data_IF_460364578748
#
_entry.id   IF_460364578748
#
_cell.length_a   1.000
_cell.length_b   1.000
_cell.length_c   1.000
_cell.angle_alpha   90.00
_cell.angle_beta   90.00
_cell.angle_gamma   90.00
#
_symmetry.space_group_name_H-M   'P 1'
#
loop_
_entity.id
_entity.type
_entity.pdbx_description
1 polymer ?
#
# COMPACT_ATOMS: atom_id res chain seq x y z
N UNK A 1 11.94 15.79 -29.01
CA UNK A 1 11.44 14.98 -27.78
C UNK A 1 12.48 15.11 -26.58
N UNK A 2 12.11 16.15 -25.75
CA UNK A 2 12.48 16.27 -24.32
C UNK A 2 12.59 15.18 -23.43
N UNK A 3 13.94 14.10 -23.36
CA UNK A 3 13.85 12.98 -22.21
C UNK A 3 14.39 13.75 -21.14
N UNK A 4 13.78 13.96 -20.51
CA UNK A 4 14.23 14.83 -19.41
C UNK A 4 15.10 13.30 -18.54
N UNK A 5 16.32 13.44 -18.91
CA UNK A 5 17.63 12.66 -18.07
C UNK A 5 17.34 13.07 -16.78
N UNK A 6 16.48 12.96 -15.65
CA UNK A 6 16.58 12.87 -14.38
C UNK A 6 17.95 12.09 -14.15
N UNK A 7 19.10 12.74 -13.31
CA UNK A 7 20.17 11.75 -12.69
C UNK A 7 19.17 10.93 -11.66
N UNK A 8 19.66 9.56 -11.68
CA UNK A 8 19.40 8.34 -10.66
C UNK A 8 18.89 8.92 -9.30
N UNK A 9 19.78 10.02 -8.49
CA UNK A 9 19.68 10.45 -7.34
C UNK A 9 18.32 11.19 -6.92
N UNK A 10 18.04 11.86 -8.31
CA UNK A 10 17.11 13.17 -8.45
C UNK A 10 15.51 11.92 -8.24
N UNK A 11 15.83 10.93 -9.50
CA UNK A 11 14.64 10.30 -9.48
C UNK A 11 14.12 9.78 -8.63
N UNK A 12 15.11 9.10 -7.04
CA UNK A 12 14.66 8.37 -6.29
C UNK A 12 14.04 9.11 -5.26
N UNK A 13 14.10 10.15 -5.32
CA UNK A 13 13.82 11.52 -4.34
C UNK A 13 12.12 11.85 -4.99
N UNK A 14 12.50 12.35 -6.09
CA UNK A 14 11.25 12.37 -7.02
C UNK A 14 10.13 11.42 -6.79
N UNK A 15 10.33 10.24 -7.05
CA UNK A 15 9.76 9.11 -6.81
C UNK A 15 8.94 9.37 -5.90
N UNK A 16 9.93 9.14 -4.43
CA UNK A 16 9.47 8.65 -3.12
C UNK A 16 8.39 9.50 -2.74
N UNK A 17 8.95 11.26 -2.67
CA UNK A 17 7.87 12.17 -2.87
C UNK A 17 6.70 12.09 -3.67
N UNK A 18 6.86 11.61 -5.00
CA UNK A 18 5.32 11.45 -5.38
C UNK A 18 4.76 10.37 -4.98
N UNK A 19 5.22 9.24 -5.01
CA UNK A 19 4.31 8.39 -3.91
C UNK A 19 3.54 8.67 -2.67
N UNK A 20 4.48 9.20 -1.81
CA UNK A 20 3.63 9.75 -0.59
C UNK A 20 2.65 10.47 -0.90
N UNK A 21 2.84 12.01 -2.13
CA UNK A 21 1.66 12.89 -1.67
C UNK A 21 0.55 11.61 -2.65
N UNK A 22 0.76 11.27 -3.46
CA UNK A 22 -0.44 10.30 -4.03
C UNK A 22 -1.23 9.38 -2.74
N UNK A 23 -0.43 8.50 -2.33
CA UNK A 23 -0.82 8.11 -0.97
C UNK A 23 -1.48 8.59 0.11
N UNK A 24 -1.07 9.85 0.16
CA UNK A 24 -2.10 11.19 1.37
C UNK A 24 -3.21 11.10 0.35
N UNK A 25 -3.19 11.15 -0.91
CA UNK A 25 -4.69 11.34 -1.60
C UNK A 25 -5.29 10.53 -1.39
N UNK A 26 -5.01 9.60 -1.80
CA UNK A 26 -5.68 8.38 -1.74
C UNK A 26 -6.38 8.27 -0.30
N UNK A 27 -5.70 8.15 0.76
CA UNK A 27 -6.21 8.15 1.70
C UNK A 27 -7.31 9.50 2.71
N UNK A 28 -7.41 10.60 1.77
CA UNK A 28 -7.91 11.38 1.92
C UNK A 28 -9.28 11.36 1.21
N UNK A 29 -9.37 10.75 -0.44
CA UNK A 29 -10.35 10.28 -0.88
C UNK A 29 -11.32 9.02 0.07
N UNK A 30 -10.62 7.86 0.40
CA UNK A 30 -11.09 6.81 1.08
C UNK A 30 -11.96 7.74 2.46
N UNK A 31 -11.09 8.63 3.06
CA UNK A 31 -12.42 9.10 4.29
C UNK A 31 -13.67 9.79 3.94
N UNK A 32 -13.56 10.07 2.28
CA UNK A 32 -14.59 10.93 1.58
C UNK A 32 -15.93 9.81 1.04
N UNK A 33 -15.29 9.12 0.81
CA UNK A 33 -16.31 8.03 0.25
C UNK A 33 -16.47 7.28 1.45
N UNK A 34 -16.04 6.73 2.12
CA UNK A 34 -16.58 6.07 3.67
C UNK A 34 -17.90 7.19 4.24
N UNK A 35 -17.06 8.53 4.30
CA UNK A 35 -18.12 9.38 4.74
C UNK A 35 -19.48 9.33 4.29
N UNK A 36 -19.20 9.34 2.99
CA UNK A 36 -20.45 9.58 2.29
C UNK A 36 -21.76 8.36 2.19
N UNK A 37 -20.25 7.38 1.94
CA UNK A 37 -21.26 5.64 2.14
C UNK A 37 -22.00 5.30 3.34
N UNK A 38 -21.48 6.43 4.65
CA UNK A 38 -22.26 5.83 5.73
C UNK A 38 -23.60 6.19 5.86
N UNK A 39 -23.84 6.93 5.30
CA UNK A 39 -25.38 7.69 4.87
C UNK A 39 -26.02 6.46 4.40
N UNK A 40 -25.40 5.31 3.57
CA UNK A 40 -26.47 4.51 3.23
C UNK A 40 -26.71 2.96 3.51
N UNK A 41 -24.92 2.47 4.27
CA UNK A 41 -25.07 1.78 5.13
C UNK A 41 -24.59 1.28 6.32
N UNK A 42 -24.56 0.55 7.13
CA UNK A 42 -24.55 0.55 8.47
C UNK A 42 -23.03 0.29 8.29
N UNK A 43 -22.17 1.36 9.55
CA UNK A 43 -20.61 1.39 10.45
C UNK A 43 -20.59 0.41 9.66
N UNK A 44 -20.69 -1.17 9.81
CA UNK A 44 -20.01 -2.45 9.65
C UNK A 44 -19.91 -2.54 8.62
N UNK A 45 -20.75 -2.56 7.70
CA UNK A 45 -20.89 -2.64 6.31
C UNK A 45 -20.21 -1.77 5.47
N UNK A 46 -20.08 -0.33 5.75
CA UNK A 46 -19.22 0.54 4.98
C UNK A 46 -17.62 -0.08 4.96
N UNK A 47 -17.27 -0.36 5.60
CA UNK A 47 -16.04 -1.12 5.37
C UNK A 47 -15.31 -1.98 3.65
N UNK A 48 -16.35 -3.21 4.38
CA UNK A 48 -16.73 -4.06 3.26
C UNK A 48 -16.90 -4.08 2.17
N UNK A 49 -17.79 -2.98 2.21
CA UNK A 49 -19.04 -2.99 0.88
C UNK A 49 -18.35 -1.88 -0.17
N UNK A 50 -16.91 -0.66 1.04
CA UNK A 50 -16.32 -0.13 -0.24
C UNK A 50 -14.99 -1.09 -0.31
N UNK A 51 -14.49 -1.55 0.40
CA UNK A 51 -13.44 -2.47 0.01
C UNK A 51 -13.44 -3.62 -1.22
N UNK A 52 -14.66 -4.08 -1.20
CA UNK A 52 -14.88 -5.03 -2.11
C UNK A 52 -15.41 -4.46 -3.58
N UNK A 53 -15.83 -2.83 -3.39
CA UNK A 53 -16.71 -2.21 -4.38
C UNK A 53 -14.76 -1.25 -5.14
N UNK A 54 -13.58 -1.19 -3.81
CA UNK A 54 -12.52 -0.60 -4.61
C UNK A 54 -11.81 -1.53 -5.34
N UNK A 55 -11.50 -2.86 -4.72
CA UNK A 55 -11.22 -4.07 -5.39
C UNK A 55 -11.54 -4.39 -6.56
N UNK A 56 -12.87 -4.40 -6.99
CA UNK A 56 -13.64 -4.40 -8.33
C UNK A 56 -13.42 -3.72 -9.18
N UNK A 57 -13.31 -2.61 -8.90
CA UNK A 57 -13.23 -1.25 -9.81
C UNK A 57 -11.64 -1.36 -10.02
N UNK A 58 -10.83 -1.33 -8.66
CA UNK A 58 -9.62 -1.53 -9.29
C UNK A 58 -8.90 -2.41 -10.22
N UNK A 59 -9.46 -3.38 -9.95
CA UNK A 59 -9.46 -4.90 -11.22
C UNK A 59 -9.80 -4.80 -12.34
N UNK A 60 -10.74 -3.82 -12.16
CA UNK A 60 -11.49 -3.51 -14.13
C UNK A 60 -10.50 -2.36 -14.82
N UNK A 61 -10.10 -1.54 -13.52
CA UNK A 61 -9.31 0.01 -13.96
C UNK A 61 -7.87 -0.55 -14.28
N UNK A 62 -7.33 -1.64 -13.58
CA UNK A 62 -5.80 -1.44 -13.71
C UNK A 62 -6.00 -2.82 -15.19
N UNK A 63 -6.72 -3.56 -15.07
CA UNK A 63 -6.95 -4.45 -16.38
C UNK A 63 -6.75 -3.82 -17.56
N UNK A 64 -8.20 -2.81 -17.55
CA UNK A 64 -8.53 -1.31 -18.71
C UNK A 64 -6.68 -0.92 -19.35
N UNK A 65 -5.97 -0.47 -18.03
CA UNK A 65 -4.78 0.43 -18.37
C UNK A 65 -4.18 -0.68 -18.75
N UNK A 66 -3.98 -1.64 -18.41
CA UNK A 66 -2.21 -2.64 -18.21
C UNK A 66 -3.05 -2.89 -20.34
N UNK A 67 -3.98 -3.29 -20.55
CA UNK A 67 -4.01 -3.61 -21.45
C UNK A 67 -4.04 -2.55 -22.77
N UNK A 68 -4.39 -0.96 -22.50
CA UNK A 68 -4.13 0.00 -22.91
C UNK A 68 -2.91 0.07 -23.62
N UNK A 69 -2.26 0.17 -22.23
CA UNK A 69 -0.31 0.29 -22.29
C UNK A 69 0.15 -0.53 -23.26
N UNK A 70 -0.40 -1.96 -23.53
CA UNK A 70 0.21 -3.37 -24.30
C UNK A 70 0.18 -3.00 -25.31
N UNK A 71 -0.75 -1.87 -26.03
CA UNK A 71 -1.13 -1.74 -27.52
C UNK A 71 0.47 -1.59 -28.06
N UNK A 72 0.75 -2.12 -29.18
CA UNK A 72 1.69 -1.54 -29.82
C UNK A 72 1.38 -0.74 -30.95
N UNK A 73 2.62 0.42 -30.74
CA UNK A 73 2.25 1.37 -32.09
C UNK A 73 3.73 1.64 -32.17
N UNK A 74 4.18 1.38 -33.34
CA UNK A 74 5.35 1.29 -34.09
C UNK A 74 6.25 0.32 -33.83
N UNK A 75 6.53 -0.67 -33.30
CA UNK A 75 6.28 -2.15 -32.73
C UNK A 75 6.76 -1.47 -31.64
N UNK A 76 6.37 -0.87 -30.61
CA UNK A 76 7.09 -0.62 -29.34
C UNK A 76 5.57 -0.82 -28.56
N UNK A 77 5.25 -0.73 -27.33
CA UNK A 77 3.72 -1.10 -26.15
C UNK A 77 3.95 0.34 -25.66
N UNK A 78 2.85 0.83 -25.77
CA UNK A 78 2.21 2.37 -25.33
C UNK A 78 3.18 2.40 -23.90
N UNK A 79 3.22 1.67 -23.35
CA UNK A 79 3.66 1.61 -21.87
C UNK A 79 5.42 1.25 -22.05
N UNK A 80 5.86 1.11 -23.04
CA UNK A 80 7.03 1.31 -22.82
C UNK A 80 7.66 3.01 -22.70
N UNK A 81 7.08 3.90 -22.95
CA UNK A 81 7.15 5.25 -22.64
C UNK A 81 6.91 5.73 -21.41
N UNK A 82 6.49 4.84 -20.53
CA UNK A 82 6.48 5.46 -19.05
C UNK A 82 7.23 4.62 -18.49
N UNK A 83 7.62 3.15 -18.81
CA UNK A 83 8.56 2.42 -18.20
C UNK A 83 9.10 1.31 -19.35
N UNK A 84 10.49 1.83 -19.79
CA UNK A 84 11.29 1.28 -20.35
C UNK A 84 11.21 -0.47 -20.68
N UNK A 85 11.15 -0.90 -19.66
CA UNK A 85 10.91 -2.41 -19.43
C UNK A 85 9.77 -2.90 -19.87
N UNK A 86 8.55 -2.02 -19.95
CA UNK A 86 7.26 -2.32 -19.98
C UNK A 86 7.46 -3.20 -21.56
N UNK A 87 6.96 -4.74 -21.28
CA UNK A 87 6.57 -5.36 -22.58
C UNK A 87 5.10 -6.03 -22.89
N UNK A 88 4.24 -5.63 -22.15
CA UNK A 88 2.75 -5.83 -22.47
C UNK A 88 2.61 -6.81 -21.35
N UNK A 89 1.42 -7.76 -21.56
CA UNK A 89 0.79 -8.57 -20.74
C UNK A 89 1.48 -9.76 -21.01
N UNK A 90 1.85 -10.91 -20.46
CA UNK A 90 1.97 -12.01 -20.56
C UNK A 90 1.81 -13.39 -19.47
N UNK A 91 1.50 -14.27 -20.26
CA UNK A 91 0.53 -14.91 -19.54
C UNK A 91 2.13 -16.05 -18.33
N UNK A 92 1.62 -16.08 -16.89
CA UNK A 92 2.33 -16.69 -15.98
C UNK A 92 2.80 -18.00 -16.33
N UNK A 93 3.84 -18.31 -16.05
CA UNK A 93 4.41 -19.64 -15.89
C UNK A 93 4.27 -20.07 -14.92
N UNK A 94 3.92 -21.95 -15.35
CA UNK A 94 4.13 -22.63 -14.02
C UNK A 94 5.03 -22.44 -12.61
N UNK A 95 5.95 -22.21 -12.87
CA UNK A 95 6.95 -22.10 -12.07
C UNK A 95 6.71 -21.03 -11.25
N UNK A 96 6.56 -19.70 -12.32
CA UNK A 96 6.02 -18.38 -11.10
C UNK A 96 4.99 -18.32 -10.31
N UNK A 97 4.15 -18.92 -10.94
CA UNK A 97 2.72 -18.98 -10.22
C UNK A 97 2.47 -19.11 -8.80
N UNK A 98 3.97 -20.10 -7.95
CA UNK A 98 3.72 -20.07 -6.65
C UNK A 98 4.12 -18.62 -5.92
N UNK A 99 5.06 -18.14 -6.40
CA UNK A 99 5.36 -16.76 -6.15
C UNK A 99 4.52 -15.51 -6.42
N UNK A 100 3.72 -15.66 -7.65
CA UNK A 100 2.50 -14.96 -7.68
C UNK A 100 1.24 -14.93 -6.60
N UNK A 101 0.88 -16.40 -6.37
CA UNK A 101 -0.42 -16.89 -5.13
C UNK A 101 0.71 -16.27 -3.76
N UNK A 102 1.68 -16.76 -3.85
CA UNK A 102 2.16 -16.12 -2.31
C UNK A 102 1.81 -13.88 -2.25
N UNK A 103 2.30 -13.86 -3.33
CA UNK A 103 2.43 -11.93 -3.59
C UNK A 103 0.37 -12.17 -3.29
N UNK A 104 0.19 -12.41 -4.25
CA UNK A 104 -1.40 -12.15 -4.00
C UNK A 104 -1.88 -12.69 -2.27
N UNK A 105 -1.64 -13.10 -1.61
CA UNK A 105 -2.04 -13.57 -0.56
C UNK A 105 -1.74 -13.02 0.36
N UNK A 106 -0.53 -12.48 0.21
CA UNK A 106 -0.18 -11.35 1.30
C UNK A 106 -0.38 -10.10 0.81
N UNK A 107 -1.40 -9.58 -0.44
CA UNK A 107 -1.67 -8.88 -0.94
C UNK A 107 -3.27 -9.10 -0.33
N UNK A 108 -3.90 -9.91 -0.44
CA UNK A 108 -5.26 -9.90 0.32
C UNK A 108 -5.04 -9.35 1.70
N UNK A 109 -4.08 -10.08 2.51
CA UNK A 109 -3.88 -10.24 3.76
C UNK A 109 -4.19 -8.67 4.60
N UNK A 110 -3.11 -8.09 3.94
CA UNK A 110 -3.13 -6.47 3.92
C UNK A 110 -4.40 -5.77 3.67
N UNK A 111 -4.81 -5.75 2.26
CA UNK A 111 -6.35 -5.37 2.10
C UNK A 111 -7.39 -5.54 2.73
N UNK A 112 -7.93 -7.01 3.36
CA UNK A 112 -8.77 -7.55 4.08
C UNK A 112 -8.65 -7.07 5.77
N UNK A 113 -7.36 -6.76 6.01
CA UNK A 113 -7.00 -6.60 7.33
C UNK A 113 -7.26 -4.95 7.45
N UNK A 114 -7.04 -3.99 6.40
CA UNK A 114 -7.06 -2.91 6.52
C UNK A 114 -8.37 -2.31 6.67
N UNK A 115 -9.29 -3.08 5.99
CA UNK A 115 -10.74 -2.96 5.92
C UNK A 115 -11.58 -3.69 7.25
N UNK A 116 -10.97 -4.74 7.85
CA UNK A 116 -11.09 -4.92 9.21
C UNK A 116 -10.84 -4.21 10.00
N UNK A 117 -9.40 -3.88 10.14
CA UNK A 117 -9.51 -2.37 10.85
C UNK A 117 -10.44 -1.38 11.12
N UNK A 118 -10.65 -0.72 9.63
CA UNK A 118 -11.15 0.25 9.36
C UNK A 118 -12.93 -0.03 10.35
N UNK A 119 -13.44 -1.51 9.90
CA UNK A 119 -14.73 -1.95 9.99
C UNK A 119 -14.92 -1.55 12.11
N UNK A 120 -13.64 -1.73 12.66
CA UNK A 120 -13.81 -1.12 14.03
C UNK A 120 -13.72 -0.44 15.01
N UNK A 121 -13.17 0.82 14.08
CA UNK A 121 -12.57 2.39 14.29
C UNK A 121 -13.28 3.05 13.81
N UNK A 122 -14.08 4.04 15.05
CA UNK A 122 -15.21 5.04 15.19
C UNK A 122 -14.52 5.89 13.83
N UNK A 123 -13.14 6.11 14.03
CA UNK A 123 -12.66 7.31 13.02
C UNK A 123 -11.84 6.94 12.43
N UNK A 124 -11.72 6.64 11.18
CA UNK A 124 -10.96 6.13 10.16
C UNK A 124 -9.13 6.97 10.15
N UNK A 125 -9.21 8.03 10.48
CA UNK A 125 -8.17 8.88 10.87
C UNK A 125 -7.08 8.19 11.35
N UNK A 126 -7.69 7.80 12.72
CA UNK A 126 -6.38 6.87 13.07
C UNK A 126 -6.12 5.44 12.56
N UNK A 127 -6.59 5.00 11.57
CA UNK A 127 -5.42 3.89 11.29
C UNK A 127 -4.50 3.89 10.15
N UNK A 128 -4.85 4.97 9.57
CA UNK A 128 -3.38 5.53 8.94
C UNK A 128 -2.22 5.69 9.20
N UNK A 129 -2.13 6.37 10.24
CA UNK A 129 -0.61 6.40 10.97
C UNK A 129 0.21 4.87 11.16
N UNK A 130 -0.99 3.55 11.73
CA UNK A 130 -0.64 2.44 12.21
C UNK A 130 0.35 1.82 11.09
N UNK A 131 -0.12 1.85 9.67
CA UNK A 131 1.13 1.27 8.61
C UNK A 131 1.86 1.85 8.43
N UNK A 132 2.29 3.00 8.91
CA UNK A 132 3.95 3.64 9.55
C UNK A 132 4.86 2.59 9.69
N UNK A 133 4.43 1.23 10.74
CA UNK A 133 4.53 0.68 11.81
C UNK A 133 5.82 -0.27 10.93
N UNK A 134 5.16 -0.70 9.69
CA UNK A 134 5.58 -1.61 8.57
C UNK A 134 7.10 -0.90 8.62
N UNK A 135 7.52 0.00 8.53
CA UNK A 135 8.64 0.34 8.38
C UNK A 135 10.08 -0.56 9.46
N UNK A 136 9.48 -0.59 10.53
CA UNK A 136 10.22 -1.24 11.38
C UNK A 136 10.44 -2.86 10.94
N UNK A 137 9.36 -3.65 10.52
CA UNK A 137 8.45 -4.91 9.87
C UNK A 137 9.93 -5.14 8.85
N UNK A 138 10.32 -4.05 7.94
CA UNK A 138 11.02 -4.32 6.70
C UNK A 138 12.33 -4.17 7.34
N UNK A 139 12.54 -2.88 8.46
CA UNK A 139 14.42 -3.39 9.02
C UNK A 139 14.35 -4.43 9.38
N UNK A 140 13.58 -5.15 10.27
CA UNK A 140 13.89 -6.41 10.60
C UNK A 140 14.07 -7.55 9.82
N UNK A 141 13.74 -7.39 8.61
CA UNK A 141 13.84 -8.60 7.53
C UNK A 141 14.64 -8.71 6.70
N UNK A 142 15.15 -7.28 6.28
CA UNK A 142 16.47 -6.96 5.97
C UNK A 142 17.20 -7.31 6.35
N UNK A 143 17.44 -6.88 7.77
CA UNK A 143 18.58 -7.36 8.69
C UNK A 143 18.47 -8.94 8.67
N UNK A 144 17.38 -9.88 9.09
CA UNK A 144 17.40 -11.28 8.93
C UNK A 144 17.79 -11.77 7.30
N UNK A 145 17.04 -11.59 6.47
CA UNK A 145 16.90 -12.30 5.09
C UNK A 145 18.44 -11.68 4.31
N UNK A 146 18.84 -10.32 4.31
CA UNK A 146 20.22 -9.99 3.15
C UNK A 146 21.47 -9.88 4.07
N UNK A 147 20.74 -10.05 5.60
CA UNK A 147 22.22 -9.99 7.08
C UNK A 147 22.76 -8.99 6.51
N UNK A 148 22.05 -7.91 6.15
CA UNK A 148 22.15 -6.03 6.46
C UNK A 148 21.97 -5.80 7.63
N UNK A 149 22.83 -5.26 8.50
CA UNK A 149 22.67 -4.67 10.15
C UNK A 149 22.08 -3.07 9.78
N UNK A 150 21.18 -2.71 10.41
CA UNK A 150 20.80 -1.26 9.88
C UNK A 150 21.67 -0.41 11.00
N UNK A 151 21.92 0.53 10.52
CA UNK A 151 22.64 1.77 11.38
C UNK A 151 22.01 2.34 12.37
N UNK A 152 22.80 3.12 13.50
CA UNK A 152 22.26 3.24 14.32
C UNK A 152 21.28 4.76 14.22
N UNK A 153 21.24 5.62 12.84
CA UNK A 153 20.94 6.51 11.98
C UNK A 153 18.91 5.82 11.95
N UNK A 154 19.12 4.49 10.85
CA UNK A 154 17.92 4.25 10.39
C UNK A 154 16.76 3.17 11.55
N UNK A 155 17.84 2.87 13.10
CA UNK A 155 17.20 2.76 14.27
C UNK A 155 16.15 3.69 14.48
N UNK A 156 17.23 4.87 14.67
CA UNK A 156 16.71 5.95 15.26
C UNK A 156 15.46 6.96 14.57
N UNK A 157 15.73 6.48 13.32
CA UNK A 157 14.66 7.63 12.32
C UNK A 157 13.57 6.53 11.96
N UNK A 158 13.67 5.25 12.11
CA UNK A 158 12.50 4.52 12.23
C UNK A 158 11.42 4.67 13.42
N UNK A 159 12.29 4.06 14.25
CA UNK A 159 11.95 4.79 15.60
C UNK A 159 10.63 6.17 15.56
N UNK A 160 11.31 7.18 15.11
CA UNK A 160 11.05 8.43 15.33
C UNK A 160 9.84 8.65 14.35
N UNK A 161 9.67 7.96 13.33
CA UNK A 161 8.34 7.90 12.39
C UNK A 161 7.71 6.66 13.03
N UNK A 162 8.21 6.10 13.58
CA UNK A 162 7.03 4.95 14.38
C UNK A 162 5.88 5.74 15.66
N UNK A 163 6.81 6.24 16.37
CA UNK A 163 6.41 6.92 17.28
C UNK A 163 5.29 8.14 17.07
N UNK A 164 5.61 9.11 16.07
CA UNK A 164 4.85 10.06 15.70
C UNK A 164 3.94 9.69 14.76
N UNK A 165 3.50 7.86 14.14
CA UNK A 165 2.83 7.45 13.77
C UNK A 165 1.53 7.29 14.73
N UNK A 166 2.06 6.06 15.96
CA UNK A 166 1.45 5.88 16.98
C UNK A 166 0.56 7.83 17.83
N UNK A 167 1.45 8.67 17.82
CA UNK A 167 0.92 9.52 18.41
C UNK A 167 -0.15 9.98 17.79
N UNK A 168 -0.65 10.01 16.06
CA UNK A 168 -1.55 10.61 15.57
C UNK A 168 -2.39 9.71 15.31
N UNK A 169 -1.93 8.54 15.80
CA UNK A 169 -3.26 7.70 15.71
C UNK A 169 -4.07 7.42 17.14
N UNK A 170 -3.95 8.55 18.27
CA UNK A 170 -4.42 8.50 19.22
C UNK A 170 -5.50 9.49 19.33
N UNK A 171 -6.49 8.79 19.03
CA UNK A 171 -7.82 9.15 18.28
C UNK A 171 -7.95 10.81 19.47
N UNK A 172 -8.81 11.73 18.79
CA UNK A 172 -9.52 12.88 19.59
C UNK A 172 -10.07 12.46 20.76
N UNK A 173 -10.64 11.61 20.88
CA UNK A 173 -11.03 11.34 22.51
C UNK A 173 -10.22 10.84 23.32
N UNK A 174 -8.73 10.56 23.13
CA UNK A 174 -7.33 9.69 23.67
C UNK A 174 -7.72 8.46 23.97
N UNK A 175 -8.77 7.66 23.81
CA UNK A 175 -8.55 6.29 23.66
C UNK A 175 -7.68 5.64 22.11
N UNK A 176 -6.75 4.78 23.23
CA UNK A 176 -5.87 4.21 22.03
C UNK A 176 -6.89 2.68 21.85
N UNK A 177 -7.53 2.42 20.65
CA UNK A 177 -8.03 1.37 20.23
C UNK A 177 -7.54 0.03 19.79
N UNK A 178 -7.44 -0.60 21.21
CA UNK A 178 -6.23 -1.83 21.36
C UNK A 178 -6.42 -3.06 20.39
N UNK A 179 -7.49 -2.82 19.54
CA UNK A 179 -8.40 -4.37 18.82
C UNK A 179 -7.61 -3.70 17.37
N UNK A 180 -8.13 -2.57 16.62
CA UNK A 180 -7.72 -1.96 15.48
C UNK A 180 -5.75 -2.35 15.35
N UNK A 181 -5.15 -2.13 16.25
CA UNK A 181 -3.37 -1.75 16.72
C UNK A 181 -3.05 -3.47 16.38
N UNK A 182 -3.89 -4.31 17.25
CA UNK A 182 -3.36 -5.70 17.06
C UNK A 182 -3.21 -6.43 15.83
N UNK A 183 -4.60 -6.06 15.24
CA UNK A 183 -4.54 -6.50 13.87
C UNK A 183 -3.82 -6.03 12.86
N UNK A 184 -3.47 -4.54 12.98
CA UNK A 184 -1.96 -4.23 12.40
C UNK A 184 -0.65 -4.67 12.57
N UNK A 185 -0.45 -4.89 13.89
CA UNK A 185 0.60 -5.04 14.14
C UNK A 185 0.92 -6.83 13.76
N UNK A 186 -0.05 -7.66 14.41
CA UNK A 186 0.09 -9.18 14.12
C UNK A 186 -0.01 -9.75 12.86
N UNK A 187 -0.55 -8.83 12.30
CA UNK A 187 -2.09 -9.56 11.03
C UNK A 187 -1.28 -8.77 9.51
N UNK A 188 -1.58 -7.69 9.74
CA UNK A 188 -1.27 -6.88 7.94
C UNK A 188 0.13 -6.95 7.99
N UNK A 189 0.97 -6.28 9.36
CA UNK A 189 2.24 -5.94 8.59
C UNK A 189 3.03 -7.05 8.38
N UNK A 190 2.67 -8.05 9.56
CA UNK A 190 3.84 -9.46 8.88
C UNK A 190 3.34 -9.63 7.50
N UNK A 191 2.21 -9.54 7.52
CA UNK A 191 1.85 -10.44 5.88
C UNK A 191 1.80 -9.66 4.93
N UNK A 192 2.26 -8.35 5.15
CA UNK A 192 2.65 -7.54 4.26
C UNK A 192 3.97 -7.95 4.18
N UNK A 193 4.91 -7.74 5.33
CA UNK A 193 6.67 -8.41 4.70
C UNK A 193 7.05 -9.39 4.31
N UNK A 194 6.55 -10.57 4.54
CA UNK A 194 6.71 -11.82 4.66
C UNK A 194 6.01 -12.76 3.11
N UNK A 195 5.27 -11.56 3.03
CA UNK A 195 4.62 -12.15 1.33
C UNK A 195 4.33 -11.55 0.20
N UNK A 196 4.55 -10.03 0.39
CA UNK A 196 5.31 -8.88 -0.55
C UNK A 196 6.53 -8.92 -1.45
#
# INVERSE_FOLDING_TARGET
>A
MIAIKLRRKYLFYAVAILSSIIASITVGLDAIITSEMSKFYSPEEVSWVYGFSAFSVGLLISLAISLFLSIKVKGRCLGSFVDPAFNGLRIIRREELKYHLLAGAGNAITTVGYFYALSLMTDPSAVIPFFRVVILYLLMVEMIVEKNTPTLIEIQSSTIVTLGAILGSISISGEIEVIPLAVMFLVVNPGWVLFS
#
